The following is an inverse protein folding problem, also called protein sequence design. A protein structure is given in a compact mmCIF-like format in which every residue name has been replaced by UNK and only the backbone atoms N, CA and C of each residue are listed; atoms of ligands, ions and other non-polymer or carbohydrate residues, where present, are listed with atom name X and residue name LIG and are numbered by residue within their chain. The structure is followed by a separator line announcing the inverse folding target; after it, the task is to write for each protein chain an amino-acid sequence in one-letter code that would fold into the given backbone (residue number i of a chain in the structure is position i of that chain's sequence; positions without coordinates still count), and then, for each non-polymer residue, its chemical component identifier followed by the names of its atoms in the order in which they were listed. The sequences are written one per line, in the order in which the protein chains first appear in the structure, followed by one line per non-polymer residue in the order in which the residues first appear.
data_IF_217066318132
#
_entry.id   IF_217066318132
#
_cell.length_a   1.000
_cell.length_b   1.000
_cell.length_c   1.000
_cell.angle_alpha   90.00
_cell.angle_beta   90.00
_cell.angle_gamma   90.00
#
_symmetry.space_group_name_H-M   'P 1'
#
loop_
_entity.id
_entity.type
_entity.pdbx_description
1 polymer ?
#
# COMPACT_ATOMS: atom_id res chain seq x y z
N UNK A 1 -16.65 10.55 3.39
CA UNK A 1 -15.44 10.14 4.39
C UNK A 1 -15.13 8.71 4.51
N UNK A 2 -13.39 8.71 3.89
CA UNK A 2 -13.21 7.23 4.03
C UNK A 2 -12.79 6.88 4.92
N UNK A 3 -13.32 6.10 6.02
CA UNK A 3 -12.68 5.57 7.67
C UNK A 3 -12.16 4.22 6.95
N UNK A 4 -10.61 4.22 7.45
CA UNK A 4 -9.57 3.76 7.75
C UNK A 4 -9.84 2.27 9.11
N UNK A 5 -9.67 1.37 8.91
CA UNK A 5 -10.06 0.27 10.18
C UNK A 5 -8.56 -0.04 10.55
N UNK A 6 -7.90 -0.33 9.72
CA UNK A 6 -6.65 -1.28 9.68
C UNK A 6 -5.74 -0.94 8.81
N UNK A 7 -3.98 -0.78 8.97
CA UNK A 7 -3.32 -1.05 8.33
C UNK A 7 -1.98 -1.77 8.25
N UNK A 8 -1.91 -2.94 7.86
CA UNK A 8 -1.42 -4.40 8.41
C UNK A 8 -0.01 -4.18 7.31
N UNK A 9 1.18 -4.23 7.45
CA UNK A 9 2.07 -4.20 6.62
C UNK A 9 3.04 -5.79 6.61
N UNK A 10 3.18 -6.33 5.51
CA UNK A 10 4.17 -7.31 5.33
C UNK A 10 5.37 -6.87 4.41
N UNK A 11 6.70 -7.48 4.91
CA UNK A 11 7.93 -6.90 4.35
C UNK A 11 8.43 -8.50 4.06
N UNK A 12 9.07 -8.49 2.47
CA UNK A 12 9.75 -9.60 2.40
C UNK A 12 11.16 -8.64 1.85
N UNK A 13 12.40 -9.54 1.63
CA UNK A 13 13.80 -9.21 1.18
C UNK A 13 13.48 -8.16 -0.37
N UNK A 14 12.52 -8.57 -1.45
CA UNK A 14 12.35 -7.92 -2.52
C UNK A 14 11.41 -6.87 -2.55
N UNK A 15 10.08 -6.90 -1.67
CA UNK A 15 8.43 -6.14 -1.51
C UNK A 15 8.41 -5.82 -0.35
N UNK A 16 7.44 -5.14 -0.31
CA UNK A 16 6.60 -4.73 1.46
C UNK A 16 4.94 -4.49 0.09
N UNK A 17 4.46 -5.26 1.08
CA UNK A 17 3.15 -5.35 0.80
C UNK A 17 2.12 -4.20 1.94
N UNK A 18 1.43 -3.56 2.05
CA UNK A 18 0.48 -2.84 2.35
C UNK A 18 -0.93 -3.46 2.35
N UNK A 19 -1.46 -3.94 3.30
CA UNK A 19 -3.24 -4.07 3.37
C UNK A 19 -3.73 -3.11 3.84
N UNK A 20 -4.94 -2.50 3.19
CA UNK A 20 -5.63 -1.61 4.13
C UNK A 20 -6.87 -2.44 4.26
N UNK A 21 -7.45 -2.23 5.50
CA UNK A 21 -8.91 -2.33 5.29
C UNK A 21 -9.59 -1.39 6.07
N UNK A 22 -11.40 -1.04 5.16
CA UNK A 22 -11.94 -0.41 4.92
C UNK A 22 -13.05 -0.20 5.64
N UNK A 23 -13.74 0.34 6.05
CA UNK A 23 -15.03 0.50 6.65
C UNK A 23 -16.32 0.24 5.78
N UNK A 24 -16.22 0.68 4.37
CA UNK A 24 -17.17 1.11 3.18
C UNK A 24 -16.30 0.23 2.18
N UNK A 25 -17.05 -0.36 1.04
CA UNK A 25 -16.59 -0.53 -0.18
C UNK A 25 -15.71 0.57 -0.59
N UNK A 26 -14.85 0.29 -1.55
CA UNK A 26 -13.74 1.31 -2.07
C UNK A 26 -13.58 1.68 -3.70
N UNK A 27 -13.99 2.42 -3.81
CA UNK A 27 -13.69 2.49 -5.62
C UNK A 27 -12.51 4.05 -6.02
N UNK A 28 -11.49 3.61 -5.64
CA UNK A 28 -10.20 4.52 -6.03
C UNK A 28 -9.17 3.94 -5.83
N UNK A 29 -8.30 4.97 -5.96
CA UNK A 29 -6.66 4.33 -5.95
C UNK A 29 -5.93 4.82 -4.45
N UNK A 30 -5.09 4.00 -4.22
CA UNK A 30 -3.90 4.09 -3.13
C UNK A 30 -2.93 3.88 -4.02
N UNK A 31 -2.14 4.84 -3.51
CA UNK A 31 -0.49 5.11 -3.65
C UNK A 31 0.25 5.46 -3.00
N UNK A 32 1.92 5.11 -3.38
CA UNK A 32 2.63 5.57 -2.50
C UNK A 32 3.11 6.87 -2.73
N UNK A 33 3.29 8.03 -1.39
CA UNK A 33 3.73 9.43 -1.54
C UNK A 33 4.66 9.84 -2.77
N UNK A 34 4.11 10.71 -3.69
CA UNK A 34 5.28 10.81 -4.50
C UNK A 34 5.65 10.06 -5.88
N UNK A 35 5.22 8.67 -5.59
CA UNK A 35 4.68 8.22 -7.27
C UNK A 35 3.39 7.41 -7.30
N UNK A 36 2.43 8.37 -7.84
CA UNK A 36 0.85 8.01 -7.87
C UNK A 36 0.94 6.88 -8.94
N UNK A 37 1.86 7.55 -10.40
CA UNK A 37 2.05 6.30 -11.31
C UNK A 37 2.48 4.82 -11.22
N UNK A 38 3.66 5.12 -10.73
CA UNK A 38 3.90 3.69 -10.56
C UNK A 38 3.93 2.66 -9.62
N UNK A 39 3.39 3.59 -8.37
CA UNK A 39 3.20 2.80 -6.98
C UNK A 39 1.81 2.87 -6.02
N UNK A 40 0.78 1.74 -7.46
CA UNK A 40 -0.84 2.47 -6.96
C UNK A 40 -1.57 1.16 -7.18
N UNK A 41 -2.29 0.75 -6.05
CA UNK A 41 -3.42 -0.34 -6.55
C UNK A 41 -4.77 0.62 -6.40
N UNK A 42 -5.29 -0.07 -7.53
CA UNK A 42 -6.80 0.47 -7.68
C UNK A 42 -7.66 -0.42 -6.32
N UNK A 43 -8.84 0.33 -5.75
CA UNK A 43 -9.71 -0.85 -5.23
C UNK A 43 -11.11 -0.80 -6.52
N UNK A 44 -11.57 -1.94 -6.07
CA UNK A 44 -11.94 -2.73 -6.79
C UNK A 44 -13.60 -3.04 -6.28
N UNK A 45 -14.10 -2.15 -5.71
CA UNK A 45 -15.31 -1.90 -4.43
C UNK A 45 -15.31 -2.83 -3.11
N UNK A 46 -14.11 -3.87 -3.34
CA UNK A 46 -13.94 -4.92 -1.99
C UNK A 46 -13.39 -3.49 -1.21
N UNK A 47 -13.93 -4.10 0.60
CA UNK A 47 -13.71 -3.45 1.75
C UNK A 47 -12.14 -3.57 2.23
N UNK A 48 -11.10 -3.88 0.85
CA UNK A 48 -9.64 -4.52 1.34
C UNK A 48 -9.36 -3.70 0.11
N UNK A 49 -8.06 -3.34 0.41
CA UNK A 49 -7.12 -2.57 -0.63
C UNK A 49 -5.81 -3.45 -0.38
N UNK A 50 -4.90 -4.19 -1.22
CA UNK A 50 -3.67 -4.43 -1.29
C UNK A 50 -2.50 -3.92 -2.30
N UNK A 51 -1.52 -3.16 -1.84
CA UNK A 51 -1.12 -2.60 -2.81
C UNK A 51 0.66 -3.00 -2.10
N UNK A 52 1.12 -3.31 -3.32
CA UNK A 52 3.00 -4.31 -3.27
C UNK A 52 3.75 -3.13 -4.31
N UNK A 53 5.17 -3.14 -3.62
CA UNK A 53 5.59 -2.61 -4.73
C UNK A 53 7.16 -3.22 -3.61
N UNK A 54 7.99 -2.89 -4.90
CA UNK A 54 9.43 -3.68 -4.88
C UNK A 54 10.76 -2.58 -3.89
N UNK A 55 10.99 -2.56 -2.99
CA UNK A 55 12.02 -2.36 -2.38
C UNK A 55 12.96 -1.56 -2.70
N UNK A 56 13.16 -1.68 -3.62
CA UNK A 56 14.16 -1.00 -4.60
C UNK A 56 13.34 0.34 -5.61
N UNK A 57 12.11 0.59 -5.40
CA UNK A 57 11.23 1.32 -5.69
C UNK A 57 10.44 2.16 -4.93
N UNK A 58 9.72 3.19 -5.41
CA UNK A 58 8.65 4.08 -4.40
C UNK A 58 9.57 4.87 -3.64
N UNK A 59 10.12 5.33 -3.69
CA UNK A 59 11.51 6.16 -2.13
C UNK A 59 11.54 4.70 -1.23
N UNK A 60 11.64 3.93 -1.33
CA UNK A 60 11.64 3.14 0.18
C UNK A 60 12.87 3.10 0.45
N UNK A 61 13.11 3.07 1.90
CA UNK A 61 14.88 3.61 2.33
C UNK A 61 15.26 2.12 3.43
N UNK A 62 16.41 1.84 2.66
CA UNK A 62 16.37 0.69 3.62
C UNK A 62 17.48 1.34 4.61
N UNK A 63 17.45 0.66 6.22
CA UNK A 63 18.25 0.82 6.83
C UNK A 63 18.74 -0.88 7.24
N UNK A 64 19.70 -1.26 7.23
CA UNK A 64 20.40 -1.39 8.39
C UNK A 64 20.65 -1.14 9.73
N UNK A 65 20.14 -2.08 10.45
CA UNK A 65 19.78 -1.97 12.05
C UNK A 65 21.50 -2.57 12.28
N UNK A 66 22.28 -1.94 13.45
CA UNK A 66 23.37 -2.11 13.70
C UNK A 66 23.80 -3.37 13.98
#
# INVERSE_FOLDING_TARGET
MILFIAVEAACSEQAMMGQIQLQDPFYGSVYVRGFPLECRAAGNGSREVTIIFSVNKCGTKITKLP
#
